data_IF_221880025461
#
_entry.id   IF_221880025461
#
_cell.length_a   1.000
_cell.length_b   1.000
_cell.length_c   1.000
_cell.angle_alpha   90.00
_cell.angle_beta   90.00
_cell.angle_gamma   90.00
#
_symmetry.space_group_name_H-M   'P 1'
#
loop_
_entity.id
_entity.type
_entity.pdbx_description
1 polymer ?
#
# COMPACT_ATOMS: atom_id res chain seq x y z
N UNK A 1 -3.15 19.95 -8.10
CA UNK A 1 -2.41 19.36 -7.81
C UNK A 1 -1.15 19.94 -9.13
N UNK A 2 0.10 20.48 -8.96
CA UNK A 2 0.90 21.18 -10.18
C UNK A 2 1.71 19.95 -10.14
N UNK A 3 2.67 20.00 -11.15
CA UNK A 3 3.80 18.96 -11.62
C UNK A 3 5.22 19.29 -10.33
N UNK A 4 5.37 20.68 -9.39
CA UNK A 4 6.25 21.04 -8.61
C UNK A 4 5.69 19.87 -7.26
N UNK A 5 4.00 19.77 -7.43
CA UNK A 5 3.91 19.18 -5.99
C UNK A 5 3.61 17.47 -6.18
N UNK A 6 3.39 17.08 -7.60
CA UNK A 6 3.96 15.66 -7.71
C UNK A 6 5.46 15.20 -7.53
N UNK A 7 6.53 16.15 -8.17
CA UNK A 7 7.69 15.85 -7.81
C UNK A 7 8.13 15.86 -6.60
N UNK A 8 7.54 16.38 -5.64
CA UNK A 8 7.52 16.78 -3.99
C UNK A 8 7.22 15.31 -3.57
N UNK A 9 6.24 14.50 -4.17
CA UNK A 9 5.72 13.14 -3.08
C UNK A 9 6.38 11.94 -4.57
N UNK A 10 7.29 12.76 -5.26
CA UNK A 10 7.61 10.99 -6.24
C UNK A 10 8.74 10.80 -4.95
N UNK A 11 8.39 9.65 -4.76
CA UNK A 11 9.34 9.38 -3.85
C UNK A 11 8.68 8.11 -2.73
N UNK A 12 9.88 6.72 -2.42
CA UNK A 12 9.13 5.88 -1.33
C UNK A 12 9.33 6.29 -0.01
N UNK A 13 8.85 6.42 0.79
CA UNK A 13 9.07 6.26 2.35
C UNK A 13 9.33 4.87 2.60
N UNK A 14 10.15 4.75 3.16
CA UNK A 14 10.26 2.97 3.78
C UNK A 14 10.23 2.80 5.29
N UNK A 15 9.40 1.96 5.28
CA UNK A 15 8.94 2.03 6.98
C UNK A 15 9.46 0.39 7.55
N UNK A 16 10.30 -0.26 8.81
CA UNK A 16 10.21 -1.23 9.17
C UNK A 16 9.21 -1.17 10.57
N UNK A 17 8.77 -2.53 10.10
CA UNK A 17 7.39 -2.65 11.62
C UNK A 17 8.35 -2.67 12.99
N UNK A 18 9.46 -3.77 13.11
CA UNK A 18 10.46 -3.50 13.88
C UNK A 18 10.51 -1.75 14.76
N UNK A 19 11.15 -0.97 13.64
CA UNK A 19 11.31 0.30 14.08
C UNK A 19 10.09 0.92 15.06
N UNK A 20 8.86 0.56 14.00
CA UNK A 20 7.63 1.35 14.52
C UNK A 20 7.38 0.58 16.04
N UNK A 21 7.46 -0.35 16.38
CA UNK A 21 7.60 -1.36 17.55
C UNK A 21 8.50 -1.12 18.95
N UNK A 22 9.55 -0.74 18.52
CA UNK A 22 10.38 -0.50 19.18
C UNK A 22 10.72 1.07 19.86
N UNK A 23 9.82 1.47 18.97
CA UNK A 23 9.42 3.48 19.16
C UNK A 23 8.22 3.59 20.26
N UNK A 24 7.06 2.76 20.05
CA UNK A 24 6.16 2.56 20.87
C UNK A 24 6.34 1.96 22.24
N UNK A 25 7.25 1.13 22.38
CA UNK A 25 7.72 0.60 23.41
C UNK A 25 8.48 1.33 24.07
N UNK A 26 9.67 2.28 23.56
CA UNK A 26 10.08 3.19 24.22
C UNK A 26 9.41 4.16 24.80
N UNK A 27 8.06 4.52 23.71
CA UNK A 27 7.34 5.90 25.01
C UNK A 27 6.32 5.44 25.73
N UNK A 28 5.87 4.07 25.59
CA UNK A 28 5.09 3.32 26.75
C UNK A 28 5.78 3.01 27.67
N UNK A 29 6.97 2.70 27.83
CA UNK A 29 8.24 2.39 28.99
C UNK A 29 8.72 4.04 29.73
N UNK A 30 8.83 4.93 29.05
CA UNK A 30 8.50 6.46 29.47
C UNK A 30 7.87 7.01 29.81
N UNK A 31 6.05 6.31 29.72
CA UNK A 31 5.11 7.01 30.43
C UNK A 31 5.20 5.74 31.78
N UNK A 32 5.27 4.63 31.88
CA UNK A 32 5.14 4.09 33.13
C UNK A 32 6.32 3.98 34.16
N UNK A 33 5.41 4.74 35.17
CA UNK A 33 6.73 4.88 36.07
C UNK A 33 7.21 3.40 36.97
N UNK A 34 6.65 2.47 36.53
CA UNK A 34 7.13 0.73 36.96
C UNK A 34 8.29 0.11 36.01
N UNK A 35 8.01 0.98 34.73
CA UNK A 35 9.13 0.69 33.68
C UNK A 35 10.32 0.95 34.21
N UNK A 36 11.77 0.71 33.72
CA UNK A 36 12.92 0.67 33.77
C UNK A 36 13.87 0.90 32.37
N UNK A 37 13.93 2.28 31.59
CA UNK A 37 14.19 2.14 30.30
C UNK A 37 15.89 2.00 30.58
N UNK A 38 16.84 1.82 31.28
CA UNK A 38 18.01 2.09 31.22
C UNK A 38 17.86 0.17 31.49
N UNK A 39 17.16 -0.89 31.36
CA UNK A 39 16.89 -2.30 31.60
C UNK A 39 16.25 -2.67 29.74
N UNK A 40 15.59 -1.95 29.59
CA UNK A 40 14.48 -2.50 28.45
C UNK A 40 15.49 -1.54 26.84
N UNK A 41 16.23 -0.60 27.41
CA UNK A 41 16.87 0.43 26.37
C UNK A 41 18.19 0.49 27.24
N UNK A 42 19.40 -0.99 27.14
CA UNK A 42 19.95 -0.77 27.50
C UNK A 42 20.98 0.45 26.80
N UNK A 43 21.24 0.33 25.57
CA UNK A 43 22.21 1.55 24.70
C UNK A 43 21.47 2.41 24.20
N UNK A 44 20.47 3.07 25.06
CA UNK A 44 20.05 4.27 24.27
C UNK A 44 18.36 3.70 23.44
N UNK A 45 18.13 4.73 23.30
CA UNK A 45 17.02 4.79 22.43
C UNK A 45 17.29 6.01 21.29
N UNK A 46 17.43 6.19 19.45
CA UNK A 46 17.12 7.08 19.31
C UNK A 46 16.22 7.02 18.10
N UNK A 47 15.37 7.73 17.98
CA UNK A 47 14.50 8.20 16.77
C UNK A 47 14.88 7.44 15.51
N UNK A 48 14.41 6.77 14.48
CA UNK A 48 14.86 6.69 13.39
C UNK A 48 14.79 8.03 12.18
N UNK A 49 15.85 8.16 11.76
CA UNK A 49 15.78 9.71 11.00
C UNK A 49 14.35 10.24 10.04
N UNK A 50 13.99 8.32 9.28
CA UNK A 50 12.90 8.55 8.40
C UNK A 50 11.95 8.68 8.86
N UNK A 51 11.67 8.34 10.35
CA UNK A 51 10.05 9.14 10.72
C UNK A 51 9.73 10.39 10.96
N UNK A 52 10.49 11.34 10.63
CA UNK A 52 10.53 12.64 10.70
C UNK A 52 10.24 13.62 9.06
N UNK A 53 10.75 12.54 8.27
CA UNK A 53 10.51 12.44 6.96
C UNK A 53 9.16 11.70 6.30
N UNK A 54 8.22 11.23 7.46
CA UNK A 54 6.96 10.54 6.91
C UNK A 54 6.32 11.15 6.91
N UNK A 55 5.41 11.11 5.44
CA UNK A 55 4.26 11.99 5.01
C UNK A 55 2.99 11.92 5.52
N UNK A 56 2.71 11.94 6.62
CA UNK A 56 1.99 11.86 7.53
C UNK A 56 0.77 13.14 7.50
N UNK A 57 0.97 14.20 6.76
CA UNK A 57 0.42 15.24 6.34
C UNK A 57 0.84 15.98 5.07
N UNK A 58 -0.41 16.46 4.85
CA UNK A 58 -0.46 17.22 3.19
C UNK A 58 -0.38 18.87 3.48
N UNK A 59 -0.25 19.33 3.03
CA UNK A 59 -0.10 20.68 3.28
C UNK A 59 -1.44 21.49 2.40
N UNK A 60 -2.47 21.52 3.56
CA UNK A 60 -3.57 22.19 2.74
C UNK A 60 -3.74 23.58 2.03
N UNK A 61 -2.95 24.27 2.47
CA UNK A 61 -2.22 25.91 1.84
C UNK A 61 -2.17 25.65 0.10
N UNK A 62 -1.98 24.08 0.02
CA UNK A 62 -2.15 23.58 -1.53
C UNK A 62 -2.58 23.09 -1.97
N UNK A 63 -4.20 23.23 -0.89
CA UNK A 63 -5.49 22.28 -1.31
C UNK A 63 -5.17 20.62 -1.61
N UNK A 64 -3.73 19.87 -0.57
CA UNK A 64 -3.94 19.05 -0.23
C UNK A 64 -4.97 18.61 0.81
N UNK A 65 -5.05 17.52 0.90
CA UNK A 65 -5.37 16.55 2.35
C UNK A 65 -4.66 16.39 3.55
N UNK A 66 -4.73 17.02 5.03
CA UNK A 66 -4.20 16.93 5.93
C UNK A 66 -3.80 15.55 6.44
N UNK A 67 -4.09 14.58 6.18
CA UNK A 67 -4.04 13.06 6.82
C UNK A 67 -3.69 12.92 5.33
N UNK A 68 -2.20 12.07 5.07
CA UNK A 68 -2.17 11.75 4.18
C UNK A 68 -1.52 9.88 4.15
N UNK A 69 -0.33 9.76 4.77
CA UNK A 69 0.29 8.80 5.35
C UNK A 69 -0.63 7.80 6.47
N UNK A 70 -0.60 7.00 7.49
CA UNK A 70 -1.11 6.58 7.89
C UNK A 70 -0.23 6.36 9.34
N UNK A 71 -0.48 7.23 10.81
CA UNK A 71 0.09 7.33 11.66
C UNK A 71 -0.42 6.85 13.15
N UNK A 72 0.01 6.11 13.96
CA UNK A 72 -0.56 6.73 15.35
C UNK A 72 -0.43 7.89 15.93
N UNK A 73 -1.32 8.48 16.60
CA UNK A 73 -1.15 9.78 17.44
C UNK A 73 -1.19 8.77 18.76
N UNK A 74 -0.11 8.95 19.65
CA UNK A 74 0.11 8.70 20.53
C UNK A 74 -0.41 9.73 21.78
N UNK A 75 -0.32 10.72 21.45
CA UNK A 75 -0.58 11.64 22.51
C UNK A 75 -2.10 12.55 22.00
N UNK A 76 -2.40 12.03 20.95
CA UNK A 76 -3.67 12.75 21.14
C UNK A 76 -4.26 14.06 20.30
N UNK A 77 -3.01 14.30 19.74
CA UNK A 77 -3.79 15.84 19.13
C UNK A 77 -3.66 16.07 17.81
N UNK A 78 -3.56 15.06 17.46
CA UNK A 78 -4.28 14.99 15.65
C UNK A 78 -2.98 15.35 14.68
N UNK A 79 -1.66 15.92 15.29
CA UNK A 79 -0.64 16.38 14.15
C UNK A 79 0.35 15.16 14.63
N UNK A 80 1.37 14.59 13.37
CA UNK A 80 2.68 14.35 13.54
C UNK A 80 3.37 14.49 14.10
N UNK A 81 3.98 14.17 15.64
CA UNK A 81 5.43 14.34 15.82
C UNK A 81 6.03 13.10 16.44
N UNK A 82 7.22 12.65 16.12
CA UNK A 82 7.74 11.24 16.55
C UNK A 82 8.28 11.37 17.75
N UNK A 83 8.50 13.30 18.21
CA UNK A 83 9.10 13.10 19.49
C UNK A 83 8.32 13.11 20.30
N UNK A 84 7.11 12.98 20.42
CA UNK A 84 5.89 12.92 21.10
C UNK A 84 5.19 11.18 21.11
N UNK A 85 5.84 10.67 20.38
CA UNK A 85 6.04 8.93 20.49
C UNK A 85 4.98 8.85 19.01
N UNK A 86 4.57 9.68 18.59
CA UNK A 86 3.67 9.16 16.79
C UNK A 86 4.88 8.21 16.05
N UNK A 87 4.07 7.88 15.56
CA UNK A 87 4.70 6.78 14.66
C UNK A 87 3.64 6.04 13.50
N UNK A 88 4.66 5.81 12.39
CA UNK A 88 4.09 5.38 10.73
C UNK A 88 3.03 4.17 11.44
N UNK A 89 1.80 3.85 11.71
CA UNK A 89 0.95 3.51 12.01
C UNK A 89 1.04 1.76 11.27
N UNK A 90 1.71 0.49 12.13
CA UNK A 90 1.07 -0.77 12.06
C UNK A 90 0.07 -0.97 13.24
N UNK A 91 -0.94 -2.07 12.78
CA UNK A 91 -2.08 -1.52 13.81
C UNK A 91 -1.41 -3.23 15.12
N UNK A 92 -0.24 -2.51 16.15
CA UNK A 92 0.15 -3.79 17.54
C UNK A 92 -1.37 -4.02 18.26
N UNK A 93 -2.20 -2.98 17.80
CA UNK A 93 -3.22 -2.78 19.51
C UNK A 93 -4.47 -3.99 18.84
N UNK A 94 -4.59 -4.37 17.17
CA UNK A 94 -5.40 -5.15 16.66
C UNK A 94 -6.71 -4.18 16.94
N UNK A 95 -6.76 -3.34 16.63
CA UNK A 95 -7.86 -2.34 16.82
C UNK A 95 -8.77 -2.16 16.05
N UNK A 96 -8.50 -2.39 14.30
CA UNK A 96 -9.30 -2.90 13.59
C UNK A 96 -9.82 -3.91 13.09
N UNK A 97 -10.91 -4.06 13.03
CA UNK A 97 -12.03 -5.13 12.69
C UNK A 97 -11.81 -5.25 11.51
N UNK A 98 -11.42 -6.71 10.92
CA UNK A 98 -10.89 -6.56 9.43
C UNK A 98 -12.75 -6.71 8.36
N UNK A 99 -13.79 -6.58 9.26
CA UNK A 99 -15.15 -6.19 8.68
C UNK A 99 -15.85 -4.91 8.90
N UNK A 100 -14.57 -4.16 9.24
CA UNK A 100 -15.41 -2.80 9.53
C UNK A 100 -13.81 -1.30 8.92
N UNK A 101 -13.07 -2.04 8.12
CA UNK A 101 -11.90 -1.41 7.09
C UNK A 101 -12.51 -0.59 6.12
N UNK A 102 -13.91 -0.88 6.03
CA UNK A 102 -14.29 0.10 4.77
C UNK A 102 -14.76 1.77 5.49
N UNK A 103 -14.70 1.55 6.71
CA UNK A 103 -15.27 2.87 6.78
C UNK A 103 -14.05 3.79 7.82
N UNK A 104 -12.80 3.38 8.03
CA UNK A 104 -11.72 3.94 8.39
C UNK A 104 -10.99 4.66 7.14
N UNK A 105 -10.57 6.03 7.55
CA UNK A 105 -9.58 6.89 6.49
C UNK A 105 -8.75 6.50 6.49
N UNK A 106 -8.42 5.36 7.28
CA UNK A 106 -6.54 5.25 7.29
C UNK A 106 -6.66 4.06 7.33
N UNK A 107 -5.92 3.86 6.61
CA UNK A 107 -5.09 2.05 6.47
C UNK A 107 -4.10 1.85 7.07
N UNK A 108 -4.21 0.64 8.00
CA UNK A 108 -2.36 0.50 8.33
C UNK A 108 -1.35 0.30 7.83
N UNK A 109 0.00 0.69 8.45
CA UNK A 109 0.92 -0.74 7.30
C UNK A 109 0.79 -1.86 7.24
N UNK A 110 1.22 -2.73 6.40
CA UNK A 110 1.47 -4.33 7.00
C UNK A 110 3.04 -4.61 6.61
N UNK A 111 2.90 -5.72 6.96
CA UNK A 111 4.35 -6.62 6.38
C UNK A 111 5.47 -6.04 7.69
N UNK A 112 6.62 -6.35 7.65
CA UNK A 112 7.79 -6.65 8.23
C UNK A 112 8.80 -5.54 7.81
N UNK A 113 8.78 -5.22 6.34
CA UNK A 113 9.03 -3.78 5.77
C UNK A 113 8.41 -2.94 4.85
N UNK A 114 7.90 -2.16 4.90
CA UNK A 114 6.51 -1.54 3.96
C UNK A 114 7.14 -0.10 3.18
N UNK A 115 7.15 -0.32 2.04
CA UNK A 115 6.96 0.85 0.94
C UNK A 115 5.94 1.69 0.98
N UNK A 116 6.13 2.88 1.08
CA UNK A 116 4.44 3.83 1.22
C UNK A 116 4.82 4.98 0.16
N UNK A 117 3.69 5.23 -1.08
CA UNK A 117 3.66 6.40 -1.69
C UNK A 117 2.53 7.02 -2.06
N UNK A 118 2.53 7.81 -2.93
CA UNK A 118 1.18 8.66 -2.86
C UNK A 118 1.65 9.25 -4.34
N UNK A 119 0.13 9.27 -5.50
CA UNK A 119 0.62 9.84 -6.46
C UNK A 119 -0.86 10.33 -6.91
N UNK A 120 -0.69 10.83 -8.16
CA UNK A 120 -2.38 11.27 -8.89
C UNK A 120 -2.23 10.79 -10.35
N UNK A 121 -3.20 10.92 -10.91
CA UNK A 121 -3.21 11.35 -12.63
C UNK A 121 -2.97 12.71 -12.99
N UNK A 122 -3.20 13.36 -12.25
CA UNK A 122 -2.96 14.48 -13.05
C UNK A 122 -1.64 15.74 -13.35
N UNK A 123 -0.35 15.26 -12.65
CA UNK A 123 0.84 15.78 -12.92
C UNK A 123 1.24 15.88 -13.78
N UNK A 124 1.02 15.19 -14.89
CA UNK A 124 1.59 15.64 -16.44
C UNK A 124 0.41 15.59 -17.63
N UNK A 125 1.01 15.47 -19.05
CA UNK A 125 0.14 15.22 -19.70
C UNK A 125 0.33 13.62 -20.17
N UNK A 126 -0.95 12.84 -20.49
CA UNK A 126 -1.19 11.50 -20.70
C UNK A 126 -0.51 11.33 -21.85
N UNK A 127 0.70 11.39 -22.43
CA UNK A 127 1.08 11.13 -24.18
C UNK A 127 0.61 9.93 -25.11
N UNK A 128 0.48 8.67 -23.74
CA UNK A 128 0.55 7.35 -24.01
C UNK A 128 -0.95 6.81 -24.52
N UNK A 129 -1.96 7.39 -23.58
CA UNK A 129 -3.32 7.52 -23.50
C UNK A 129 -4.52 8.49 -24.09
N UNK A 130 -3.53 9.55 -24.18
CA UNK A 130 -4.35 11.52 -24.64
C UNK A 130 -5.52 11.19 -24.38
N UNK A 131 -5.15 10.55 -22.56
CA UNK A 131 -6.51 10.86 -21.96
C UNK A 131 -6.53 11.69 -20.97
N UNK A 132 -7.98 12.27 -20.51
CA UNK A 132 -7.80 13.41 -19.55
C UNK A 132 -7.37 13.02 -18.03
N UNK A 133 -6.65 13.61 -17.63
CA UNK A 133 -7.19 13.16 -15.82
C UNK A 133 -8.38 13.32 -15.47
N UNK A 134 -8.66 12.15 -14.44
CA UNK A 134 -10.27 12.32 -13.97
C UNK A 134 -9.97 12.71 -12.03
N UNK A 135 -8.95 12.92 -11.88
CA UNK A 135 -8.69 13.23 -10.16
C UNK A 135 -8.68 12.40 -8.96
N UNK A 136 -7.85 11.41 -10.07
CA UNK A 136 -7.48 10.41 -8.53
C UNK A 136 -6.40 10.42 -8.31
N UNK A 137 -6.82 10.67 -6.92
CA UNK A 137 -5.51 10.11 -5.82
C UNK A 137 -5.24 9.03 -5.31
N UNK A 138 -4.34 7.97 -5.40
CA UNK A 138 -3.90 6.78 -5.13
C UNK A 138 -2.64 6.96 -4.19
N UNK A 139 -3.16 5.97 -2.65
CA UNK A 139 -2.30 6.10 -1.51
C UNK A 139 -2.15 4.13 -1.65
N UNK A 140 -0.68 4.64 -1.80
CA UNK A 140 -0.01 2.82 -2.24
C UNK A 140 1.03 2.68 -1.32
N UNK A 141 0.90 1.27 -0.98
CA UNK A 141 2.11 0.50 -0.07
C UNK A 141 2.21 -0.60 -0.77
N UNK A 142 3.47 -0.98 -0.43
CA UNK A 142 4.00 -2.37 -0.94
C UNK A 142 4.59 -2.80 0.24
N UNK A 143 4.22 -3.99 0.35
CA UNK A 143 4.51 -5.12 1.43
C UNK A 143 5.33 -6.10 1.68
N UNK A 144 6.21 -6.91 2.36
CA UNK A 144 6.91 -8.12 2.46
C UNK A 144 7.10 -8.61 3.64
N UNK A 145 6.85 -10.00 4.26
CA UNK A 145 7.03 -10.37 5.48
C UNK A 145 8.26 -11.46 5.06
N UNK A 146 9.61 -11.44 6.41
CA UNK A 146 10.07 -12.18 6.33
C UNK A 146 9.78 -13.40 7.82
N UNK A 147 9.75 -14.30 6.58
CA UNK A 147 8.92 -15.88 6.89
C UNK A 147 9.66 -16.72 6.61
N UNK A 148 9.57 -18.33 7.08
CA UNK A 148 10.18 -19.46 6.52
C UNK A 148 9.58 -20.25 5.42
N UNK A 149 8.25 -19.83 5.15
CA UNK A 149 7.97 -20.00 4.24
C UNK A 149 7.43 -19.19 2.44
N UNK A 150 6.56 -19.82 1.77
CA UNK A 150 6.67 -19.18 0.69
C UNK A 150 5.86 -18.02 0.39
N UNK A 151 5.17 -17.42 1.72
CA UNK A 151 5.02 -16.16 1.84
C UNK A 151 6.17 -15.01 1.61
N UNK A 152 7.41 -15.45 2.21
CA UNK A 152 8.54 -14.59 2.21
C UNK A 152 9.49 -14.32 0.76
N UNK A 153 8.84 -15.27 -0.92
CA UNK A 153 8.64 -14.60 -1.87
C UNK A 153 7.36 -13.69 -2.15
N UNK A 154 6.76 -13.40 -1.61
CA UNK A 154 5.80 -12.70 -2.34
C UNK A 154 6.25 -11.03 -1.89
N UNK A 155 5.69 -10.55 -2.60
CA UNK A 155 5.12 -8.88 -2.15
C UNK A 155 3.77 -8.75 -2.51
N UNK A 156 2.96 -8.10 -1.31
CA UNK A 156 1.74 -7.37 -1.46
C UNK A 156 1.65 -6.05 -1.45
N UNK A 157 0.82 -5.30 -2.46
CA UNK A 157 0.38 -4.17 -2.54
C UNK A 157 -1.02 -4.24 -2.49
N UNK A 158 -1.34 -2.80 -1.60
CA UNK A 158 -2.60 -2.49 -1.37
C UNK A 158 -2.65 -0.91 -1.86
N UNK A 159 -3.70 -0.51 -2.13
CA UNK A 159 -3.92 0.66 -2.86
C UNK A 159 -5.41 1.74 -2.55
N UNK A 160 -5.25 2.25 -2.02
CA UNK A 160 -6.17 3.31 -2.07
C UNK A 160 -6.56 4.35 -2.80
N UNK A 161 -7.73 4.70 -3.60
CA UNK A 161 -7.88 5.19 -4.48
C UNK A 161 -9.42 6.05 -3.73
N UNK A 162 -8.84 7.71 -3.95
CA UNK A 162 -9.35 8.44 -4.00
C UNK A 162 -9.98 9.66 -5.32
N UNK A 163 -11.30 9.63 -5.13
CA UNK A 163 -11.63 10.32 -5.91
C UNK A 163 -11.55 12.09 -5.57
N UNK A 164 -10.48 12.63 -5.63
CA UNK A 164 -10.04 14.27 -5.65
C UNK A 164 -10.88 14.97 -6.61
N UNK A 165 -11.54 14.56 -7.40
CA UNK A 165 -12.50 15.02 -8.77
C UNK A 165 -13.67 15.85 -8.15
N UNK A 166 -14.32 16.45 -9.38
CA UNK A 166 -15.84 17.26 -8.79
C UNK A 166 -16.73 16.54 -9.00
N UNK A 167 -16.65 15.06 -9.66
CA UNK A 167 -17.36 14.60 -10.61
C UNK A 167 -17.35 12.67 -10.04
N UNK A 168 -19.03 12.79 -10.13
CA UNK A 168 -18.87 10.87 -9.71
C UNK A 168 -18.42 9.80 -11.25
N UNK A 169 -17.41 9.12 -10.66
CA UNK A 169 -17.07 8.57 -11.63
C UNK A 169 -18.14 6.95 -11.87
N UNK A 170 -18.07 6.75 -13.30
CA UNK A 170 -19.26 5.51 -13.13
C UNK A 170 -18.18 4.73 -14.22
N UNK A 171 -18.87 3.47 -13.98
CA UNK A 171 -17.91 2.06 -15.05
C UNK A 171 -16.78 2.36 -15.29
N UNK A 172 -16.17 2.72 -13.88
CA UNK A 172 -14.63 2.63 -13.43
C UNK A 172 -14.13 1.60 -13.10
N UNK A 173 -12.86 1.18 -13.94
CA UNK A 173 -12.01 -0.26 -13.66
C UNK A 173 -10.76 0.17 -13.14
N UNK A 174 -10.28 -0.70 -12.22
CA UNK A 174 -9.20 -0.69 -11.63
C UNK A 174 -8.38 -1.53 -12.24
N UNK A 175 -6.85 -1.49 -12.97
CA UNK A 175 -5.74 -2.52 -13.83
C UNK A 175 -5.06 -2.26 -13.27
N UNK A 176 -3.88 -2.85 -12.80
CA UNK A 176 -2.53 -3.14 -12.40
C UNK A 176 -1.87 -3.91 -13.86
N UNK A 177 -1.27 -2.65 -14.72
CA UNK A 177 -0.23 -3.21 -15.61
C UNK A 177 1.20 -3.43 -14.96
N UNK A 178 1.83 -4.37 -15.14
CA UNK A 178 2.63 -5.39 -14.98
C UNK A 178 3.74 -6.20 -16.69
N UNK A 179 4.88 -5.46 -16.03
CA UNK A 179 5.84 -5.95 -17.17
C UNK A 179 7.17 -6.73 -16.57
N UNK A 180 6.60 -7.93 -16.99
CA UNK A 180 7.84 -8.83 -16.06
C UNK A 180 9.01 -9.07 -16.96
N UNK A 181 10.26 -9.03 -16.73
CA UNK A 181 12.00 -8.92 -17.14
C UNK A 181 11.95 -10.01 -16.14
N UNK A 182 12.06 -11.10 -16.57
CA UNK A 182 12.60 -12.22 -15.82
C UNK A 182 13.74 -12.98 -16.65
N UNK A 183 15.11 -12.32 -15.69
CA UNK A 183 16.18 -12.38 -16.51
C UNK A 183 16.42 -11.70 -17.60
N UNK A 184 16.58 -12.92 -18.68
CA UNK A 184 17.10 -12.59 -20.38
C UNK A 184 15.10 -12.22 -20.76
N UNK A 185 14.43 -11.44 -20.68
CA UNK A 185 13.28 -11.03 -21.17
C UNK A 185 13.20 -11.90 -22.72
N UNK A 186 14.02 -11.85 -23.17
CA UNK A 186 13.87 -11.74 -24.89
C UNK A 186 12.95 -13.21 -25.33
N UNK A 187 12.76 -14.38 -24.37
CA UNK A 187 12.25 -15.49 -24.29
C UNK A 187 11.06 -15.70 -23.49
N UNK A 188 10.63 -14.57 -22.45
CA UNK A 188 9.95 -14.65 -21.94
C UNK A 188 8.43 -14.86 -22.14
N UNK A 189 7.30 -15.40 -22.02
CA UNK A 189 6.08 -16.00 -21.79
C UNK A 189 5.02 -15.37 -20.85
N UNK A 190 3.91 -15.23 -21.30
CA UNK A 190 2.93 -14.50 -20.32
C UNK A 190 1.68 -15.43 -20.38
N UNK A 191 1.16 -16.06 -18.81
CA UNK A 191 -0.26 -16.67 -19.00
C UNK A 191 -1.37 -15.77 -17.98
N UNK A 192 -1.90 -16.26 -18.39
CA UNK A 192 -3.39 -16.22 -16.94
C UNK A 192 -3.94 -17.55 -16.86
N UNK A 193 -4.55 -17.55 -15.76
CA UNK A 193 -5.33 -18.73 -15.33
C UNK A 193 -6.63 -17.90 -14.66
N UNK A 194 -8.27 -17.60 -15.55
CA UNK A 194 -8.80 -16.62 -15.29
C UNK A 194 -9.93 -17.02 -13.90
N UNK A 195 -9.49 -18.26 -13.76
CA UNK A 195 -10.63 -19.22 -12.31
C UNK A 195 -9.88 -18.60 -11.03
N UNK A 196 -7.95 -18.38 -11.52
CA UNK A 196 -7.65 -18.05 -9.98
C UNK A 196 -7.41 -16.49 -9.71
N UNK A 197 -8.14 -15.77 -11.01
CA UNK A 197 -7.34 -14.38 -11.11
C UNK A 197 -5.94 -14.36 -10.84
N UNK A 198 -4.80 -14.98 -11.95
CA UNK A 198 -3.49 -15.04 -11.89
C UNK A 198 -3.03 -14.87 -12.96
N UNK A 199 -2.27 -13.66 -12.99
CA UNK A 199 -1.64 -13.73 -14.26
C UNK A 199 -0.28 -14.36 -13.78
N UNK A 200 0.73 -14.86 -15.07
CA UNK A 200 1.93 -15.25 -14.49
C UNK A 200 2.87 -14.72 -15.96
N UNK A 201 4.40 -15.23 -15.64
CA UNK A 201 5.53 -15.12 -16.66
C UNK A 201 6.16 -15.89 -16.55
N UNK A 202 7.15 -17.01 -17.16
CA UNK A 202 7.80 -17.93 -17.38
C UNK A 202 8.51 -18.23 -18.52
N UNK A 203 10.23 -18.13 -18.03
CA UNK A 203 10.96 -18.51 -19.32
C UNK A 203 10.81 -19.18 -20.45
N UNK A 204 10.59 -19.23 -21.42
CA UNK A 204 10.37 -20.20 -22.74
C UNK A 204 10.94 -21.65 -22.67
N UNK A 205 12.04 -21.54 -22.34
CA UNK A 205 12.88 -23.15 -22.09
C UNK A 205 13.39 -23.14 -20.61
N UNK A 206 14.41 -24.21 -20.58
CA UNK A 206 14.65 -24.42 -18.98
C UNK A 206 15.90 -23.68 -18.91
N UNK A 207 16.90 -22.74 -19.46
CA UNK A 207 17.88 -21.75 -19.47
C UNK A 207 17.63 -20.35 -19.86
N UNK A 208 17.97 -19.61 -19.06
CA UNK A 208 17.47 -18.10 -18.95
C UNK A 208 19.07 -17.34 -19.09
N UNK A 209 19.46 -16.97 -20.66
CA UNK A 209 20.38 -16.14 -21.61
C UNK A 209 20.38 -15.23 -20.36
N UNK A 210 21.58 -14.38 -20.19
CA UNK A 210 22.19 -13.13 -19.99
C UNK A 210 22.15 -12.41 -21.41
N UNK A 211 21.17 -11.00 -21.30
CA UNK A 211 21.67 -10.21 -22.32
C UNK A 211 22.47 -9.12 -22.20
N UNK A 212 22.18 -7.74 -23.09
CA UNK A 212 23.43 -6.69 -22.63
C UNK A 212 22.68 -5.95 -21.72
N UNK A 213 21.39 -6.52 -21.33
CA UNK A 213 20.74 -5.51 -19.73
C UNK A 213 20.73 -5.79 -18.57
N UNK A 214 20.98 -7.32 -18.95
CA UNK A 214 20.64 -8.27 -17.65
C UNK A 214 21.25 -9.18 -17.57
N UNK A 215 21.48 -10.21 -16.58
CA UNK A 215 22.10 -11.10 -16.04
C UNK A 215 20.57 -12.35 -15.91
N UNK A 216 20.93 -13.43 -16.87
CA UNK A 216 19.87 -14.32 -16.75
C UNK A 216 20.35 -15.55 -15.63
N UNK A 217 19.10 -15.88 -15.20
CA UNK A 217 18.47 -16.74 -13.88
C UNK A 217 20.05 -18.00 -14.17
N UNK A 218 20.40 -18.55 -15.86
CA UNK A 218 20.86 -19.85 -16.11
C UNK A 218 19.84 -20.78 -16.33
N UNK A 219 20.44 -22.17 -15.58
CA UNK A 219 19.16 -23.08 -15.26
C UNK A 219 18.39 -22.84 -14.05
N UNK A 220 17.12 -23.54 -14.47
CA UNK A 220 15.58 -23.58 -13.72
C UNK A 220 15.68 -22.43 -13.88
N UNK A 221 15.42 -21.44 -14.69
CA UNK A 221 14.63 -19.95 -14.35
C UNK A 221 13.44 -19.88 -13.58
N UNK A 222 13.17 -19.20 -12.33
CA UNK A 222 11.87 -18.76 -11.48
C UNK A 222 10.70 -18.17 -12.53
N UNK A 223 9.75 -18.95 -12.10
CA UNK A 223 8.22 -18.03 -13.15
C UNK A 223 7.88 -17.28 -12.26
N UNK A 224 7.01 -15.95 -12.17
CA UNK A 224 6.33 -14.57 -11.37
C UNK A 224 4.80 -14.91 -11.69
N UNK A 225 4.49 -14.90 -10.50
CA UNK A 225 2.77 -14.99 -10.39
C UNK A 225 2.21 -12.97 -9.75
N UNK A 226 1.49 -12.69 -10.60
CA UNK A 226 0.31 -11.75 -10.29
C UNK A 226 -1.09 -12.29 -9.91
N UNK A 227 -1.33 -12.03 -8.59
CA UNK A 227 -2.76 -12.73 -8.02
C UNK A 227 -3.44 -11.64 -7.98
N UNK A 228 -4.77 -11.35 -7.71
CA UNK A 228 -5.23 -10.40 -7.21
C UNK A 228 -6.38 -10.60 -6.65
N UNK A 229 -6.17 -10.73 -5.30
CA UNK A 229 -6.79 -11.19 -4.17
C UNK A 229 -8.55 -10.38 -3.57
N UNK A 230 -8.21 -9.12 -3.84
CA UNK A 230 -9.20 -8.26 -3.09
C UNK A 230 -9.49 -7.03 -4.24
N UNK A 231 -10.38 -6.70 -4.91
CA UNK A 231 -11.10 -5.53 -5.90
C UNK A 231 -11.72 -4.16 -5.16
N UNK A 232 -11.85 -3.29 -5.38
CA UNK A 232 -12.79 -2.09 -4.85
C UNK A 232 -14.33 -2.86 -4.26
N UNK A 233 -14.59 -1.78 -3.84
CA UNK A 233 -16.09 -2.76 -3.00
C UNK A 233 -17.07 -2.59 -3.95
N UNK A 234 -18.03 -3.53 -4.23
CA UNK A 234 -18.99 -3.71 -4.94
C UNK A 234 -20.21 -3.47 -3.87
N UNK A 235 -21.25 -3.36 -4.53
CA UNK A 235 -23.02 -3.66 -3.99
C UNK A 235 -23.13 -4.94 -4.44
N UNK A 236 -24.27 -5.34 -4.22
CA UNK A 236 -24.98 -6.58 -4.62
C UNK A 236 -25.65 -6.67 -5.40
N UNK A 237 -26.43 -5.63 -6.05
CA UNK A 237 -27.69 -4.70 -6.62
C UNK A 237 -27.52 -4.71 -7.89
N UNK A 238 -25.85 -4.87 -8.66
CA UNK A 238 -25.21 -5.12 -9.96
C UNK A 238 -26.01 -3.78 -10.70
N UNK A 239 -25.94 -2.33 -9.78
CA UNK A 239 -25.95 -1.56 -10.59
C UNK A 239 -25.02 -0.63 -10.30
N UNK A 240 -24.22 0.18 -11.39
CA UNK A 240 -23.37 0.87 -11.01
C UNK A 240 -23.76 1.94 -10.13
N UNK A 241 -23.89 2.33 -8.95
CA UNK A 241 -24.43 3.38 -8.33
C UNK A 241 -23.72 4.08 -6.88
N UNK A 242 -23.89 5.14 -6.56
CA UNK A 242 -22.86 5.24 -5.09
C UNK A 242 -23.31 4.02 -4.12
N UNK A 243 -22.14 3.91 -3.31
CA UNK A 243 -22.21 2.89 -2.24
C UNK A 243 -23.52 3.53 -1.17
N UNK A 244 -24.62 2.93 -0.98
CA UNK A 244 -25.39 3.63 0.02
C UNK A 244 -24.50 3.15 1.10
N UNK A 245 -24.76 4.58 2.21
CA UNK A 245 -24.39 4.63 3.80
C UNK A 245 -24.82 3.18 4.31
N UNK A 246 -26.10 2.60 4.31
CA UNK A 246 -26.41 1.26 4.51
C UNK A 246 -25.62 0.19 4.30
N UNK A 247 -25.04 -0.55 4.86
CA UNK A 247 -24.03 -0.94 4.66
C UNK A 247 -24.54 -2.24 4.00
N UNK A 248 -25.90 -2.55 4.35
CA UNK A 248 -26.82 -4.02 4.11
C UNK A 248 -27.00 -4.69 2.74
N UNK A 249 -26.34 -3.30 1.36
CA UNK A 249 -26.60 -3.47 0.17
C UNK A 249 -25.35 -3.70 -0.33
N UNK A 250 -23.98 -3.52 0.58
CA UNK A 250 -22.83 -4.10 0.06
C UNK A 250 -22.61 -5.51 0.92
N UNK A 251 -23.37 -6.24 1.42
CA UNK A 251 -23.03 -7.41 2.42
C UNK A 251 -23.96 -8.90 1.55
N UNK A 252 -22.72 -9.86 1.63
CA UNK A 252 -24.04 -11.17 1.47
C UNK A 252 -24.89 -11.81 2.40
N UNK A 253 -24.92 -12.52 1.74
CA UNK A 253 -25.97 -13.50 2.63
C UNK A 253 -25.62 -13.90 4.31
N UNK A 254 -24.04 -14.20 4.22
CA UNK A 254 -23.35 -13.95 5.34
C UNK A 254 -23.00 -13.36 6.23
N UNK A 255 -23.95 -12.01 5.68
CA UNK A 255 -23.31 -10.71 6.40
C UNK A 255 -21.46 -10.43 6.03
N UNK A 256 -20.90 -11.30 5.29
CA UNK A 256 -19.75 -10.65 4.73
C UNK A 256 -19.51 -9.33 3.99
N UNK A 257 -18.92 -8.65 3.58
CA UNK A 257 -18.96 -7.37 2.64
C UNK A 257 -18.17 -7.98 1.20
N UNK A 258 -18.97 -7.74 0.41
CA UNK A 258 -18.95 -7.84 -1.17
C UNK A 258 -18.27 -7.29 -1.50
N UNK A 259 -16.98 -8.22 -1.71
CA UNK A 259 -15.52 -7.10 -2.51
C UNK A 259 -15.49 -7.71 -4.08
N UNK A 260 -15.47 -7.13 -4.94
CA UNK A 260 -15.72 -7.00 -6.59
C UNK A 260 -14.16 -7.60 -7.07
N UNK A 261 -14.44 -8.73 -7.09
CA UNK A 261 -13.07 -8.87 -7.70
C UNK A 261 -12.93 -9.11 -9.48
N UNK A 262 -12.76 -7.82 -9.78
CA UNK A 262 -13.15 -7.59 -11.44
C UNK A 262 -11.91 -8.23 -11.99
N UNK A 263 -12.24 -9.41 -12.69
CA UNK A 263 -11.35 -10.50 -13.37
C UNK A 263 -12.02 -10.00 -15.03
#
# INVERSE_FOLDING_TARGET
>A
IDEATCAAYDRFTITERQDAMRHRQYFDCAADPTCNLEVEFPDGYAIPGYFFEYPAHGNVALNQDYYLAPFYDYDGDGNYDPSLGDYPWYDFLQEIDCGNRRREDQVPLYGDQTYYWIFNDKGNVHTESLGEPIGMEIRAQSFAFSTNDEINNMTFCNYVLINQGTQTLTNTYFSQWVDCDLGGHVDDYVGCDVQRGLGYSYNGDAFDEATSYSIGYGEQPPAMGIDFFEGPYQDADGVDNPLTSVFTDAIDSLGIPYRGIGI
#
